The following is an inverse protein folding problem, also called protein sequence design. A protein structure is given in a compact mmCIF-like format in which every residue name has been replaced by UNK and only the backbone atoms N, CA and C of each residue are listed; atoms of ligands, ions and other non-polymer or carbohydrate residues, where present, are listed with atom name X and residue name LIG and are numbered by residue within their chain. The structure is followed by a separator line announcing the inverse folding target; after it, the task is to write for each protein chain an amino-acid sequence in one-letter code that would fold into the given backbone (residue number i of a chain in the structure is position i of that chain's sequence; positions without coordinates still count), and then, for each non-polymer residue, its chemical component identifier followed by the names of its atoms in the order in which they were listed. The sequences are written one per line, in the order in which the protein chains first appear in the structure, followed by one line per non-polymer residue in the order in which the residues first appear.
data_IF_373147264358
#
_entry.id   IF_373147264358
#
_cell.length_a   1.000
_cell.length_b   1.000
_cell.length_c   1.000
_cell.angle_alpha   90.00
_cell.angle_beta   90.00
_cell.angle_gamma   90.00
#
_symmetry.space_group_name_H-M   'P 1'
#
loop_
_entity.id
_entity.type
_entity.pdbx_description
1 polymer ?
#
# COMPACT_ATOMS: atom_id res chain seq x y z
N UNK A 1 -31.31 -63.50 -11.82
CA UNK A 1 -30.77 -62.92 -10.68
C UNK A 1 -29.84 -62.16 -10.99
N UNK A 2 -29.92 -61.19 -11.94
CA UNK A 2 -28.90 -60.24 -12.77
C UNK A 2 -29.20 -58.97 -12.81
N UNK A 3 -29.87 -58.32 -11.92
CA UNK A 3 -30.28 -57.12 -11.59
C UNK A 3 -29.94 -55.77 -10.63
N UNK A 4 -28.91 -56.69 -9.69
CA UNK A 4 -28.21 -55.64 -8.61
C UNK A 4 -27.39 -55.27 -9.01
N UNK A 5 -25.99 -55.86 -9.66
CA UNK A 5 -24.84 -55.32 -10.28
C UNK A 5 -24.88 -53.99 -11.48
N UNK A 6 -25.78 -53.96 -12.02
CA UNK A 6 -25.73 -53.26 -12.89
C UNK A 6 -26.01 -51.72 -12.19
N UNK A 7 -26.88 -52.01 -11.07
CA UNK A 7 -27.24 -50.39 -10.18
C UNK A 7 -26.39 -49.46 -9.62
N UNK A 8 -25.27 -50.55 -9.23
CA UNK A 8 -23.98 -50.15 -8.40
C UNK A 8 -22.91 -49.47 -9.24
N UNK A 9 -22.48 -49.90 -10.68
CA UNK A 9 -21.88 -49.68 -11.93
C UNK A 9 -22.65 -47.95 -11.89
N UNK A 10 -23.77 -48.14 -12.65
CA UNK A 10 -24.59 -46.70 -12.35
C UNK A 10 -24.30 -45.49 -11.45
N UNK A 11 -24.28 -46.21 -10.34
CA UNK A 11 -23.93 -45.34 -9.03
C UNK A 11 -22.70 -44.59 -9.17
N UNK A 12 -21.93 -45.78 -9.18
CA UNK A 12 -19.93 -45.31 -9.35
C UNK A 12 -19.96 -44.59 -10.45
N UNK A 13 -20.28 -44.60 -11.63
CA UNK A 13 -20.41 -43.67 -12.72
C UNK A 13 -20.61 -42.35 -12.66
N UNK A 14 -21.87 -42.18 -12.16
CA UNK A 14 -22.49 -40.50 -11.71
C UNK A 14 -21.67 -40.05 -10.67
N UNK A 15 -21.08 -40.84 -9.59
CA UNK A 15 -20.24 -40.41 -8.52
C UNK A 15 -19.02 -39.72 -9.36
N UNK A 16 -18.30 -40.52 -10.45
CA UNK A 16 -17.15 -40.17 -10.77
C UNK A 16 -17.40 -38.76 -11.40
N UNK A 17 -18.38 -38.90 -12.79
CA UNK A 17 -19.17 -37.83 -13.34
C UNK A 17 -19.47 -36.43 -12.97
N UNK A 18 -19.66 -36.72 -11.58
CA UNK A 18 -20.18 -35.64 -10.86
C UNK A 18 -18.84 -35.45 -9.93
N UNK A 19 -17.71 -35.88 -9.51
CA UNK A 19 -16.47 -35.31 -8.90
C UNK A 19 -15.55 -34.96 -9.81
N UNK A 20 -15.56 -35.33 -11.41
CA UNK A 20 -14.86 -34.54 -12.51
C UNK A 20 -15.81 -33.33 -12.95
N UNK A 21 -16.98 -33.01 -12.86
CA UNK A 21 -17.42 -31.94 -13.23
C UNK A 21 -17.30 -30.62 -11.82
N UNK A 22 -16.93 -31.18 -10.95
CA UNK A 22 -16.94 -30.33 -9.26
C UNK A 22 -15.27 -30.08 -9.72
N UNK A 23 -14.46 -30.88 -10.24
CA UNK A 23 -12.62 -30.24 -10.46
C UNK A 23 -12.59 -29.45 -11.46
N UNK A 24 -13.33 -29.64 -12.57
CA UNK A 24 -13.26 -29.00 -13.67
C UNK A 24 -13.89 -27.70 -13.45
N UNK A 25 -14.83 -27.12 -12.52
CA UNK A 25 -15.34 -25.84 -11.96
C UNK A 25 -14.48 -25.04 -11.08
N UNK A 26 -14.02 -26.04 -10.52
CA UNK A 26 -12.32 -25.89 -9.63
C UNK A 26 -11.78 -25.35 -9.81
N UNK A 27 -11.39 -25.69 -10.90
CA UNK A 27 -10.33 -25.02 -12.23
C UNK A 27 -10.60 -24.06 -12.79
N UNK A 28 -11.55 -24.37 -13.08
CA UNK A 28 -12.08 -22.62 -13.87
C UNK A 28 -12.17 -21.32 -12.75
N UNK A 29 -12.14 -21.56 -11.69
CA UNK A 29 -12.51 -20.14 -11.04
C UNK A 29 -11.09 -20.12 -10.90
N UNK A 30 -9.63 -20.63 -10.90
CA UNK A 30 -8.23 -20.24 -10.46
C UNK A 30 -7.25 -19.20 -11.43
N UNK A 31 -7.72 -18.78 -12.39
CA UNK A 31 -6.65 -18.69 -13.14
C UNK A 31 -7.32 -17.19 -13.91
N UNK A 32 -7.27 -16.01 -12.98
CA UNK A 32 -7.72 -14.54 -13.45
C UNK A 32 -7.62 -13.87 -11.99
N UNK A 33 -6.57 -14.31 -11.28
CA UNK A 33 -6.78 -13.29 -9.92
C UNK A 33 -5.98 -12.37 -10.30
N UNK A 34 -5.84 -11.34 -9.77
CA UNK A 34 -4.93 -9.89 -9.46
C UNK A 34 -3.89 -9.81 -10.83
N UNK A 35 -3.27 -10.80 -10.99
CA UNK A 35 -2.37 -10.91 -12.09
C UNK A 35 -2.72 -10.39 -13.33
N UNK A 36 -4.07 -10.57 -13.58
CA UNK A 36 -4.66 -10.34 -14.96
C UNK A 36 -4.77 -8.54 -15.50
N UNK A 37 -4.62 -7.95 -14.16
CA UNK A 37 -4.97 -6.49 -13.77
C UNK A 37 -3.85 -5.45 -13.64
N UNK A 38 -2.82 -6.17 -12.77
CA UNK A 38 -1.54 -6.00 -12.30
C UNK A 38 -0.47 -5.30 -13.65
N UNK A 39 -0.56 -4.12 -13.88
CA UNK A 39 0.23 -3.71 -14.77
C UNK A 39 1.54 -3.33 -14.67
N UNK A 40 1.97 -3.34 -13.18
CA UNK A 40 3.71 -3.54 -12.43
C UNK A 40 3.39 -3.59 -10.68
N UNK A 41 5.14 -4.00 -10.06
CA UNK A 41 5.06 -3.99 -8.70
C UNK A 41 5.52 -3.16 -8.40
N UNK A 42 4.56 -2.71 -7.30
CA UNK A 42 4.90 -1.36 -6.07
C UNK A 42 5.61 -2.32 -4.91
N UNK A 43 6.93 -2.19 -4.85
CA UNK A 43 7.43 -2.64 -3.30
C UNK A 43 6.78 -1.88 -2.28
N UNK A 44 6.10 -2.06 -1.31
CA UNK A 44 6.00 -1.68 -0.05
C UNK A 44 7.08 -2.37 0.88
N UNK A 45 7.92 -1.51 1.57
CA UNK A 45 8.83 -1.41 2.65
C UNK A 45 8.10 -0.64 3.92
N UNK A 46 8.64 -1.60 4.96
CA UNK A 46 8.42 -0.47 6.60
C UNK A 46 9.84 -0.03 6.69
N UNK A 47 10.19 1.46 7.08
CA UNK A 47 10.75 1.71 7.56
C UNK A 47 10.89 2.55 8.39
N UNK A 48 12.26 3.48 9.15
CA UNK A 48 11.85 4.10 10.55
C UNK A 48 11.88 5.94 10.09
N UNK A 49 10.70 6.38 10.16
CA UNK A 49 10.87 7.57 9.75
C UNK A 49 11.59 8.67 10.47
N UNK A 50 12.64 8.59 11.18
CA UNK A 50 13.77 9.57 11.36
C UNK A 50 14.84 9.01 9.92
N UNK A 51 14.73 7.80 9.50
CA UNK A 51 15.84 7.69 8.31
C UNK A 51 15.52 7.87 7.34
N UNK A 52 14.52 9.17 6.81
CA UNK A 52 13.64 9.61 5.68
C UNK A 52 14.01 10.96 5.70
N UNK A 53 14.87 11.15 4.93
CA UNK A 53 14.81 12.56 4.34
C UNK A 53 14.24 13.43 3.97
N UNK A 54 14.02 14.51 4.18
CA UNK A 54 12.89 15.71 3.85
C UNK A 54 13.76 16.30 2.62
N UNK A 55 13.55 16.42 1.09
CA UNK A 55 14.42 17.38 0.74
C UNK A 55 14.00 18.93 1.03
N UNK A 56 14.32 19.86 1.50
CA UNK A 56 14.27 21.04 1.42
C UNK A 56 14.32 21.60 0.36
N UNK A 57 12.98 22.48 -0.30
CA UNK A 57 12.43 23.35 -1.25
C UNK A 57 12.08 22.45 -2.21
N UNK A 58 11.99 21.33 -1.97
CA UNK A 58 10.69 20.03 -3.25
C UNK A 58 9.03 20.47 -2.26
N UNK A 59 8.71 20.75 -1.51
CA UNK A 59 7.35 21.25 -0.75
C UNK A 59 6.90 22.70 -0.76
N UNK A 60 6.45 23.16 -1.46
CA UNK A 60 6.04 24.83 -1.27
C UNK A 60 4.60 24.99 -0.47
N UNK A 61 4.68 24.41 0.49
CA UNK A 61 3.55 24.99 1.41
C UNK A 61 4.17 25.00 2.76
N UNK A 62 3.96 26.58 3.29
CA UNK A 62 4.80 26.83 3.96
C UNK A 62 3.47 26.26 5.89
N UNK A 63 4.27 25.52 6.74
CA UNK A 63 2.98 24.60 7.47
C UNK A 63 3.39 25.83 8.46
N UNK A 64 3.30 27.36 8.25
CA UNK A 64 3.90 28.25 9.45
C UNK A 64 2.87 28.39 10.51
N UNK A 65 1.63 28.30 9.40
CA UNK A 65 0.08 28.65 9.92
C UNK A 65 -0.41 27.87 11.76
N UNK A 66 -0.65 28.41 12.29
CA UNK A 66 -1.16 27.90 14.09
C UNK A 66 -2.40 27.05 13.30
N UNK A 67 -3.22 27.27 12.34
CA UNK A 67 -4.38 26.28 12.14
C UNK A 67 -3.58 24.56 11.19
N UNK A 68 -2.75 24.78 10.49
CA UNK A 68 -2.07 24.03 10.04
C UNK A 68 -1.33 23.00 11.47
N UNK A 69 -0.72 23.87 12.34
CA UNK A 69 -0.28 23.19 13.07
C UNK A 69 -1.95 22.43 13.98
N UNK A 70 -2.66 22.67 14.07
CA UNK A 70 -3.82 22.25 14.78
C UNK A 70 -3.86 20.81 13.80
N UNK A 71 -4.04 20.84 12.50
CA UNK A 71 -4.60 20.07 11.77
C UNK A 71 -3.49 18.93 12.14
N UNK A 72 -2.41 19.17 11.90
CA UNK A 72 -1.21 17.95 12.31
C UNK A 72 -1.12 17.76 13.61
N UNK A 73 -1.27 18.07 14.36
CA UNK A 73 -1.86 17.34 16.03
C UNK A 73 -3.39 16.90 15.82
N UNK A 74 -4.34 16.85 15.25
CA UNK A 74 -4.96 16.34 14.73
C UNK A 74 -5.00 14.97 14.12
N UNK A 75 -4.48 14.74 13.19
CA UNK A 75 -3.52 13.89 11.70
C UNK A 75 -2.36 12.85 13.06
N UNK A 76 -1.88 13.55 14.03
CA UNK A 76 -0.99 12.75 14.89
C UNK A 76 -1.56 12.05 15.98
N UNK A 77 -2.79 12.33 16.34
CA UNK A 77 -4.03 11.55 17.29
C UNK A 77 -4.41 10.29 16.56
N UNK A 78 -4.83 10.86 15.52
CA UNK A 78 -5.62 9.72 14.09
C UNK A 78 -4.24 8.68 14.03
N UNK A 79 -2.90 9.38 13.99
CA UNK A 79 -1.47 8.27 13.53
C UNK A 79 -1.27 7.32 14.61
N UNK A 80 -1.72 7.78 15.70
CA UNK A 80 -1.02 7.35 16.82
C UNK A 80 -2.18 6.28 17.40
N UNK A 81 -3.52 6.50 17.16
CA UNK A 81 -4.56 5.48 17.82
C UNK A 81 -4.65 4.19 16.74
N UNK A 82 -4.60 4.56 14.66
CA UNK A 82 -4.65 3.97 14.08
C UNK A 82 -3.79 3.44 13.03
N UNK A 83 -2.44 4.01 13.38
CA UNK A 83 -1.40 3.68 12.49
C UNK A 83 -1.09 4.98 11.10
N UNK A 84 -0.11 4.51 10.26
CA UNK A 84 -0.35 4.88 8.90
C UNK A 84 -0.97 4.21 8.29
N UNK A 85 -2.30 4.96 7.59
CA UNK A 85 -2.97 3.70 6.47
C UNK A 85 -2.66 4.07 5.33
N UNK A 86 -1.81 5.21 5.05
CA UNK A 86 -1.65 5.36 3.61
C UNK A 86 0.12 5.82 3.46
N UNK A 87 0.95 4.86 2.55
CA UNK A 87 2.19 4.73 2.69
C UNK A 87 2.47 6.02 2.28
N UNK A 88 3.86 6.12 2.45
CA UNK A 88 4.48 7.39 2.29
C UNK A 88 5.29 6.74 1.12
N UNK A 89 5.37 7.86 0.34
CA UNK A 89 6.16 7.70 -1.26
C UNK A 89 7.69 8.40 -1.35
N UNK A 90 8.91 6.94 -1.06
CA UNK A 90 9.92 7.92 -1.27
C UNK A 90 11.02 7.38 -2.21
N UNK A 91 11.99 7.77 -2.20
CA UNK A 91 12.44 7.24 -3.92
C UNK A 91 14.05 7.22 -3.18
N UNK A 92 14.83 6.01 -3.31
CA UNK A 92 16.21 5.71 -2.55
C UNK A 92 16.99 6.55 -3.92
N UNK A 93 18.02 7.30 -3.08
CA UNK A 93 19.26 8.04 -3.72
C UNK A 93 20.52 7.34 -3.75
N UNK A 94 21.42 7.04 -5.12
CA UNK A 94 21.84 5.87 -5.23
C UNK A 94 23.19 6.30 -4.82
N UNK A 95 23.91 7.38 -4.70
CA UNK A 95 24.93 8.58 -4.36
C UNK A 95 24.78 8.55 -2.94
N UNK A 96 23.34 8.62 -2.39
CA UNK A 96 23.56 9.11 -0.88
C UNK A 96 23.18 7.78 0.07
N UNK A 97 23.00 6.63 -0.50
CA UNK A 97 21.89 5.49 0.09
C UNK A 97 21.16 6.00 1.15
N UNK A 98 20.47 6.87 0.94
CA UNK A 98 19.17 7.31 1.59
C UNK A 98 17.91 7.76 1.12
N UNK A 99 16.97 7.80 1.88
CA UNK A 99 15.58 7.44 1.39
C UNK A 99 14.89 8.94 1.47
N UNK A 100 14.95 9.63 0.12
CA UNK A 100 14.35 10.96 -0.45
C UNK A 100 13.30 10.60 -0.25
N UNK A 101 12.46 11.51 0.62
CA UNK A 101 10.72 11.89 0.55
C UNK A 101 10.38 12.43 -1.07
N UNK A 102 9.37 11.69 -1.52
CA UNK A 102 8.34 12.47 -2.88
C UNK A 102 7.25 12.98 -2.28
N UNK A 103 6.54 12.13 -1.69
CA UNK A 103 4.78 12.72 -1.23
C UNK A 103 4.73 12.02 0.09
N UNK A 104 3.79 13.00 0.60
CA UNK A 104 3.11 12.53 2.18
C UNK A 104 4.56 13.41 3.48
N UNK A 105 4.60 14.46 3.07
CA UNK A 105 5.18 15.12 4.23
C UNK A 105 4.44 15.26 5.16
N UNK A 106 2.88 15.60 5.09
CA UNK A 106 2.11 16.01 6.52
C UNK A 106 2.04 14.27 7.71
N UNK A 107 2.32 13.35 6.86
CA UNK A 107 2.42 12.37 7.68
C UNK A 107 3.30 12.19 7.67
N UNK A 108 4.33 12.42 7.17
CA UNK A 108 6.02 12.08 7.99
C UNK A 108 6.00 12.86 9.12
N UNK A 109 5.69 14.29 8.87
CA UNK A 109 5.52 14.93 10.14
C UNK A 109 4.68 14.76 10.94
N UNK A 110 3.22 14.36 10.52
CA UNK A 110 2.75 13.98 11.81
C UNK A 110 2.86 12.31 12.99
N UNK A 111 3.74 11.31 12.14
CA UNK A 111 4.37 10.46 12.70
C UNK A 111 5.66 10.82 13.55
N UNK A 112 6.13 11.67 13.36
CA UNK A 112 7.17 12.39 13.96
C UNK A 112 6.82 13.03 15.00
N UNK A 113 5.84 13.55 14.91
CA UNK A 113 5.44 14.47 16.27
C UNK A 113 4.43 13.35 16.83
N UNK A 114 4.04 12.51 16.78
CA UNK A 114 3.08 11.56 17.72
C UNK A 114 4.27 10.54 18.37
N UNK A 115 5.46 10.60 17.76
CA UNK A 115 6.40 9.67 18.53
C UNK A 115 7.21 10.70 19.54
N UNK A 116 7.21 11.92 18.99
CA UNK A 116 8.43 12.86 19.93
C UNK A 116 7.13 13.16 21.04
N UNK A 117 5.60 13.31 20.72
CA UNK A 117 4.94 14.21 21.93
C UNK A 117 4.06 13.63 22.12
N UNK A 118 3.65 12.57 21.75
CA UNK A 118 1.87 11.83 22.17
C UNK A 118 2.55 10.33 22.78
N UNK A 119 4.08 9.91 22.95
CA UNK A 119 4.49 8.90 23.84
C UNK A 119 4.02 7.22 22.84
N UNK A 120 3.95 7.71 21.59
CA UNK A 120 3.59 6.86 20.16
C UNK A 120 4.89 6.10 19.93
N UNK A 121 5.35 5.33 20.94
CA UNK A 121 7.45 4.66 21.59
C UNK A 121 6.40 3.24 20.10
N UNK A 122 5.04 2.81 20.04
CA UNK A 122 4.87 1.66 19.26
C UNK A 122 5.22 1.80 17.59
N UNK A 123 5.12 3.39 17.35
CA UNK A 123 5.41 3.66 15.72
C UNK A 123 6.58 3.29 15.43
N UNK A 124 7.57 2.24 15.52
CA UNK A 124 8.68 2.22 15.01
C UNK A 124 9.27 2.07 13.29
N UNK A 125 8.34 2.04 12.83
CA UNK A 125 8.32 1.56 11.80
C UNK A 125 6.69 2.48 10.82
N UNK A 126 7.11 2.84 9.73
CA UNK A 126 6.28 3.81 8.50
C UNK A 126 6.24 2.83 7.68
N UNK A 127 5.03 2.14 7.29
CA UNK A 127 4.64 1.72 5.78
C UNK A 127 5.13 2.83 4.37
N UNK A 128 6.56 2.76 3.66
CA UNK A 128 6.54 3.39 2.64
C UNK A 128 6.62 2.48 0.84
N UNK A 129 6.07 3.27 0.18
CA UNK A 129 6.57 2.76 -1.23
C UNK A 129 7.10 3.38 -2.09
N UNK A 130 8.36 2.57 -2.63
CA UNK A 130 9.65 2.76 -3.43
C UNK A 130 9.27 2.90 -4.88
N UNK A 131 9.65 4.70 -4.97
CA UNK A 131 9.52 4.88 -6.38
C UNK A 131 10.54 5.02 -7.19
N UNK A 132 10.41 3.66 -7.97
CA UNK A 132 11.77 3.39 -9.18
C UNK A 132 11.26 4.40 -10.19
N UNK A 133 12.75 5.02 -10.94
CA UNK A 133 13.00 5.14 -11.87
C UNK A 133 12.74 6.35 -13.22
N UNK A 134 11.50 7.23 -11.64
CA UNK A 134 11.54 8.47 -12.18
C UNK A 134 12.67 9.70 -11.84
N UNK A 135 12.60 10.40 -13.20
CA UNK A 135 13.14 11.67 -13.43
C UNK A 135 12.60 12.56 -12.58
N UNK A 136 13.39 13.89 -12.09
CA UNK A 136 13.61 15.00 -11.01
C UNK A 136 11.89 15.55 -11.54
N UNK A 137 12.22 15.41 -12.71
CA UNK A 137 10.68 16.12 -13.85
C UNK A 137 9.41 15.70 -13.70
N UNK A 138 9.10 14.65 -13.82
CA UNK A 138 8.02 13.22 -13.32
C UNK A 138 7.78 13.17 -11.78
N UNK A 139 8.48 13.36 -10.93
CA UNK A 139 8.38 13.51 -9.54
C UNK A 139 7.61 15.17 -9.11
N UNK A 140 8.32 16.16 -10.17
CA UNK A 140 7.48 17.37 -9.87
C UNK A 140 5.74 17.54 -10.73
N UNK A 141 5.66 16.77 -12.04
CA UNK A 141 4.98 16.58 -12.61
C UNK A 141 3.39 16.05 -11.56
N UNK A 142 4.13 14.40 -11.16
CA UNK A 142 3.19 13.91 -10.20
C UNK A 142 2.95 14.59 -8.98
N UNK A 143 3.45 15.44 -8.01
CA UNK A 143 3.16 16.27 -7.08
C UNK A 143 2.14 17.50 -7.54
N UNK A 144 2.62 18.29 -8.61
CA UNK A 144 1.23 18.74 -9.25
C UNK A 144 0.04 18.06 -9.61
N UNK A 145 0.18 17.20 -10.09
CA UNK A 145 -0.85 16.40 -10.68
C UNK A 145 -1.54 15.63 -8.84
N UNK A 146 -1.12 15.87 -7.72
CA UNK A 146 -1.20 15.17 -6.63
C UNK A 146 -2.42 16.35 -5.88
N UNK A 147 -1.51 17.59 -6.13
CA UNK A 147 -1.85 18.97 -5.28
C UNK A 147 -3.18 19.43 -6.46
N UNK A 148 -3.66 18.86 -7.66
CA UNK A 148 -4.34 19.31 -8.35
C UNK A 148 -6.03 18.14 -8.22
N UNK A 149 -5.69 17.03 -7.94
CA UNK A 149 -6.45 16.24 -7.72
C UNK A 149 -7.79 16.90 -5.99
N UNK A 150 -6.97 17.34 -5.06
CA UNK A 150 -7.39 18.12 -4.21
C UNK A 150 -8.16 19.06 -4.01
N UNK A 151 -8.32 19.71 -5.41
CA UNK A 151 -8.79 20.82 -6.03
C UNK A 151 -10.73 20.28 -5.86
N UNK A 152 -11.26 19.21 -6.63
CA UNK A 152 -12.33 19.31 -6.50
C UNK A 152 -13.42 18.67 -5.69
#
# INVERSE_FOLDING_TARGET
MTNALAAFAATSDLAHALRTAATERAAAASQKGIKGIMTGRSDMFRVNPFDIDVVDGFNLRSFDSAEVQEDLIHLAQDIKARGVQQPLKVRLDTRDNRLKLVDGERRLRGTIYAINFLDAADLTEVPVVLVRGKSDADLIAEQFASNTDDLR
#
